data_IF_154488013739
#
_entry.id   IF_154488013739
#
_cell.length_a   1.000
_cell.length_b   1.000
_cell.length_c   1.000
_cell.angle_alpha   90.00
_cell.angle_beta   90.00
_cell.angle_gamma   90.00
#
_symmetry.space_group_name_H-M   'P 1'
#
loop_
_entity.id
_entity.type
_entity.pdbx_description
1 polymer ?
#
# COMPACT_ATOMS: atom_id res chain seq x y z
N UNK A 1 8.75 17.45 16.40
CA UNK A 1 7.72 17.30 17.14
C UNK A 1 6.79 16.96 16.75
N UNK A 2 6.53 16.93 15.65
CA UNK A 2 5.24 16.51 14.94
C UNK A 2 4.72 14.74 15.39
N UNK A 3 6.19 13.82 14.82
CA UNK A 3 6.28 13.13 14.49
C UNK A 3 6.29 12.06 15.86
N UNK A 4 7.08 12.89 17.06
CA UNK A 4 6.98 12.13 18.12
C UNK A 4 5.27 11.98 19.14
N UNK A 5 4.84 13.28 18.49
CA UNK A 5 3.07 13.60 19.40
C UNK A 5 2.80 12.19 18.29
N UNK A 6 2.57 11.81 17.22
CA UNK A 6 1.80 10.46 16.77
C UNK A 6 2.45 9.27 17.90
N UNK A 7 3.55 9.32 18.06
CA UNK A 7 3.89 7.93 18.49
C UNK A 7 2.96 8.27 19.95
N UNK A 8 3.21 9.47 20.78
CA UNK A 8 2.69 9.51 22.09
C UNK A 8 1.58 9.12 22.01
N UNK A 9 0.33 9.95 20.63
CA UNK A 9 -0.94 9.31 20.62
C UNK A 9 -1.24 7.68 20.64
N UNK A 10 -0.89 6.75 20.57
CA UNK A 10 -0.89 5.61 20.42
C UNK A 10 -1.18 5.61 18.90
N UNK A 11 -1.16 5.79 17.71
CA UNK A 11 -1.51 5.61 16.50
C UNK A 11 -0.79 4.71 15.87
N UNK A 12 -2.02 3.95 14.67
CA UNK A 12 -1.79 2.74 14.06
C UNK A 12 -0.12 2.78 12.88
N UNK A 13 -0.31 4.23 12.88
CA UNK A 13 0.60 4.31 11.20
C UNK A 13 0.39 5.99 10.78
N UNK A 14 1.31 6.15 9.68
CA UNK A 14 1.08 7.62 9.53
C UNK A 14 0.81 7.22 8.26
N UNK A 15 0.00 8.51 7.46
CA UNK A 15 -0.13 8.14 5.83
C UNK A 15 -0.09 10.35 5.68
N UNK A 16 1.17 9.76 4.33
CA UNK A 16 1.28 11.02 3.54
C UNK A 16 0.73 10.87 2.01
N UNK A 17 0.67 12.07 1.57
CA UNK A 17 0.36 12.19 0.27
C UNK A 17 1.45 13.50 -0.31
N UNK A 18 2.53 12.94 -0.74
CA UNK A 18 3.58 14.02 -1.42
C UNK A 18 3.38 14.71 -2.26
N UNK A 19 2.69 13.92 -3.48
CA UNK A 19 2.38 15.36 -4.68
C UNK A 19 1.47 16.20 -3.77
N UNK A 20 0.32 16.01 -3.51
CA UNK A 20 -0.50 16.97 -2.47
C UNK A 20 0.48 18.17 -1.62
N UNK A 21 0.96 17.16 -0.98
CA UNK A 21 1.81 18.19 0.38
C UNK A 21 2.95 19.13 -0.43
N UNK A 22 3.50 18.95 -2.00
CA UNK A 22 4.80 19.16 -2.32
C UNK A 22 6.25 19.20 -1.88
N UNK A 23 5.94 17.68 -1.15
CA UNK A 23 7.83 17.36 -0.85
C UNK A 23 7.49 16.19 -1.90
N UNK A 24 9.32 15.58 -1.91
CA UNK A 24 9.85 14.53 -2.12
C UNK A 24 10.04 13.12 -1.03
N UNK A 25 9.58 12.41 -1.68
CA UNK A 25 10.15 10.99 -0.86
C UNK A 25 11.51 11.11 0.11
N UNK A 26 12.84 11.22 -1.08
CA UNK A 26 13.67 11.13 -0.64
C UNK A 26 14.15 12.90 -0.09
N UNK A 27 13.61 13.70 -0.13
CA UNK A 27 14.23 15.03 0.47
C UNK A 27 14.84 14.64 2.21
N UNK A 28 16.00 15.30 2.09
CA UNK A 28 16.15 15.77 3.73
C UNK A 28 15.42 15.29 4.98
N UNK A 29 14.37 16.50 4.77
CA UNK A 29 13.25 16.23 5.52
C UNK A 29 12.46 15.62 5.59
N UNK A 30 12.18 14.94 4.93
CA UNK A 30 11.26 13.41 4.63
C UNK A 30 12.23 12.35 5.12
N UNK A 31 13.41 12.42 4.88
CA UNK A 31 14.34 10.90 5.45
C UNK A 31 14.65 11.55 6.61
N UNK A 32 14.52 12.54 7.41
CA UNK A 32 14.71 12.85 8.72
C UNK A 32 13.36 12.29 9.56
N UNK A 33 12.09 12.31 9.08
CA UNK A 33 10.97 12.18 9.41
C UNK A 33 10.75 10.85 9.50
N UNK A 34 11.08 9.67 8.02
CA UNK A 34 10.86 8.30 8.67
C UNK A 34 12.25 7.66 9.59
N UNK A 35 13.58 8.56 9.48
CA UNK A 35 14.43 8.37 10.79
C UNK A 35 13.53 8.15 12.16
N UNK A 36 12.81 9.44 12.39
CA UNK A 36 12.24 9.10 13.57
C UNK A 36 10.74 8.46 13.35
N UNK A 37 10.25 7.62 12.41
CA UNK A 37 9.20 6.43 12.58
C UNK A 37 10.16 5.18 12.83
N UNK A 38 11.76 5.47 12.23
CA UNK A 38 12.14 3.98 12.00
C UNK A 38 11.37 2.48 12.89
N UNK A 39 10.98 1.65 11.75
CA UNK A 39 10.68 0.64 12.14
C UNK A 39 8.95 0.55 13.46
N UNK A 40 8.86 1.50 14.02
CA UNK A 40 8.03 1.48 15.01
C UNK A 40 6.56 2.05 14.62
N UNK A 41 6.28 2.73 13.18
CA UNK A 41 5.24 2.76 12.85
C UNK A 41 5.01 2.66 11.35
N UNK A 42 4.03 1.67 10.73
CA UNK A 42 3.75 1.56 9.38
C UNK A 42 3.52 3.00 8.48
N UNK A 43 3.87 3.35 7.07
CA UNK A 43 3.94 4.46 6.61
C UNK A 43 2.95 4.60 5.46
N UNK A 44 1.53 4.61 4.95
CA UNK A 44 1.03 4.61 3.96
C UNK A 44 1.34 5.73 3.30
N UNK A 45 2.03 5.53 1.72
CA UNK A 45 2.14 6.60 0.81
C UNK A 45 1.46 6.49 -0.26
N UNK A 46 0.41 8.21 -0.89
CA UNK A 46 0.62 7.75 -2.05
C UNK A 46 1.92 7.73 -3.42
N UNK A 47 1.30 7.12 -3.85
CA UNK A 47 2.77 6.58 -4.85
C UNK A 47 2.03 6.85 -6.23
N UNK A 48 2.99 7.37 -6.84
CA UNK A 48 2.84 7.85 -8.08
C UNK A 48 2.06 8.92 -8.61
N UNK A 49 2.09 9.10 -9.69
CA UNK A 49 1.33 10.48 -10.36
C UNK A 49 1.86 10.64 -11.48
N UNK A 50 1.76 10.49 -13.25
CA UNK A 50 2.15 10.92 -14.66
C UNK A 50 2.68 12.90 -13.92
N UNK A 51 1.84 13.22 -13.23
CA UNK A 51 1.86 14.83 -13.29
C UNK A 51 2.31 15.57 -12.28
N UNK A 52 3.29 14.58 -11.36
CA UNK A 52 3.85 15.10 -10.62
C UNK A 52 5.17 14.15 -10.63
N UNK A 53 6.52 14.54 -9.65
CA UNK A 53 7.33 13.66 -9.32
C UNK A 53 7.89 13.81 -8.06
N UNK A 54 7.16 13.74 -6.90
CA UNK A 54 7.47 13.82 -5.62
C UNK A 54 7.15 12.29 -4.90
N UNK A 55 6.78 11.30 -5.28
CA UNK A 55 6.07 9.86 -4.99
C UNK A 55 6.63 8.90 -5.83
N UNK A 56 7.23 8.96 -7.17
CA UNK A 56 7.18 8.09 -7.75
C UNK A 56 8.29 7.02 -7.66
N UNK A 57 8.31 5.84 -8.38
CA UNK A 57 9.63 4.86 -8.04
C UNK A 57 11.26 5.42 -7.57
N UNK A 58 11.64 6.16 -8.20
CA UNK A 58 12.85 6.91 -8.11
C UNK A 58 13.16 7.64 -6.86
N UNK A 59 11.72 8.28 -6.50
CA UNK A 59 12.03 8.87 -5.10
C UNK A 59 11.84 7.88 -3.65
N UNK A 60 10.81 6.88 -4.32
CA UNK A 60 10.66 5.60 -2.80
C UNK A 60 11.59 4.93 -2.76
N UNK A 61 12.61 4.10 -3.86
CA UNK A 61 13.67 3.43 -4.08
C UNK A 61 14.57 3.97 -2.66
N UNK A 62 15.29 5.10 -2.74
CA UNK A 62 16.19 5.34 -1.75
C UNK A 62 15.34 5.41 -0.34
N UNK A 63 13.96 5.44 -0.23
CA UNK A 63 13.74 5.95 1.46
C UNK A 63 13.32 3.86 1.39
N UNK A 64 13.28 3.47 1.04
CA UNK A 64 12.65 1.51 1.18
C UNK A 64 14.37 1.04 1.49
N UNK A 65 15.22 1.37 0.99
CA UNK A 65 16.54 1.22 1.37
C UNK A 65 17.27 1.93 2.25
N UNK A 66 16.60 2.92 2.57
CA UNK A 66 17.56 3.58 4.16
C UNK A 66 16.86 3.11 5.05
N UNK A 67 15.68 2.61 5.27
CA UNK A 67 14.67 2.44 6.13
C UNK A 67 14.30 0.65 6.21
N UNK A 68 15.07 -0.12 5.92
CA UNK A 68 14.51 -1.39 5.93
C UNK A 68 13.45 -2.08 6.86
N UNK A 69 13.57 -1.48 8.03
CA UNK A 69 12.90 -2.39 9.24
C UNK A 69 11.42 -1.71 9.29
N UNK A 70 11.37 -0.30 8.69
CA UNK A 70 10.22 0.19 8.59
C UNK A 70 8.99 -0.27 6.93
N UNK A 71 7.70 -0.85 7.24
CA UNK A 71 6.91 -0.77 6.79
C UNK A 71 6.29 -0.18 5.56
N UNK A 72 6.74 0.22 4.64
CA UNK A 72 5.99 0.74 3.65
C UNK A 72 4.48 0.35 2.95
N UNK A 73 3.97 1.00 2.64
CA UNK A 73 2.47 0.67 2.09
C UNK A 73 2.20 1.58 1.08
N UNK A 74 2.66 1.23 -0.59
CA UNK A 74 2.19 2.52 -1.43
C UNK A 74 1.36 1.69 -1.90
N UNK A 75 -0.21 3.57 -1.98
CA UNK A 75 -1.19 3.46 -2.40
C UNK A 75 -0.98 3.18 -4.19
N UNK A 76 -2.14 2.60 -4.46
CA UNK A 76 -2.50 2.05 -5.86
C UNK A 76 -1.40 1.47 -6.25
N UNK A 77 -1.19 0.47 -6.32
CA UNK A 77 -0.27 -0.54 -6.68
C UNK A 77 0.88 0.17 -6.73
N UNK A 78 1.18 0.66 -5.74
CA UNK A 78 2.81 1.82 -5.94
C UNK A 78 2.94 2.72 -7.04
N UNK A 79 2.11 3.01 -7.76
CA UNK A 79 1.55 3.55 -8.78
C UNK A 79 0.77 4.27 -9.52
N UNK A 80 0.10 5.52 -8.71
CA UNK A 80 -1.50 5.82 -9.82
C UNK A 80 -0.78 6.37 -11.20
N UNK A 81 -1.44 6.39 -11.94
CA UNK A 81 -1.40 6.52 -13.75
C UNK A 81 0.25 6.27 -13.97
N UNK A 82 1.24 5.50 -13.43
CA UNK A 82 2.08 5.08 -13.52
C UNK A 82 2.37 3.34 -13.39
N UNK A 83 1.98 2.47 -13.59
CA UNK A 83 1.66 1.40 -13.19
C UNK A 83 3.46 0.28 -13.74
N UNK A 84 3.27 0.72 -15.06
CA UNK A 84 3.99 -0.15 -16.08
C UNK A 84 5.97 0.41 -15.13
N UNK A 85 6.25 1.64 -14.81
CA UNK A 85 7.05 2.06 -14.55
C UNK A 85 7.36 1.40 -12.74
N UNK A 86 6.12 1.17 -11.96
CA UNK A 86 6.59 1.38 -10.26
C UNK A 86 6.54 -0.44 -10.73
N UNK A 87 6.06 -1.23 -11.47
CA UNK A 87 5.95 -2.71 -11.95
C UNK A 87 7.20 -3.05 -12.37
N UNK A 88 8.08 -2.41 -13.20
CA UNK A 88 9.51 -2.48 -13.19
C UNK A 88 10.46 -2.16 -11.91
N UNK A 89 10.66 -1.30 -11.73
CA UNK A 89 11.04 -0.96 -10.61
C UNK A 89 11.20 -1.07 -9.02
N UNK A 90 9.78 -1.55 -8.74
CA UNK A 90 9.53 -1.77 -7.37
C UNK A 90 9.00 -3.96 -6.88
N UNK A 91 8.24 -4.34 -8.10
CA UNK A 91 7.78 -5.41 -7.45
C UNK A 91 8.93 -6.59 -7.46
N UNK A 92 8.26 -6.96 -6.37
CA UNK A 92 9.27 -8.60 -5.95
C UNK A 92 10.75 -8.25 -5.21
N UNK A 93 11.20 -6.58 -5.41
CA UNK A 93 12.69 -6.40 -4.63
C UNK A 93 12.72 -6.00 -3.65
N UNK A 94 11.60 -5.50 -2.68
CA UNK A 94 12.18 -4.53 -1.52
C UNK A 94 10.83 -5.41 -0.48
N UNK A 95 11.18 -6.12 0.26
CA UNK A 95 10.36 -7.01 1.51
C UNK A 95 9.95 -6.35 2.15
N UNK A 96 9.56 -4.63 2.58
CA UNK A 96 9.53 -3.76 3.23
C UNK A 96 8.45 -2.89 2.41
N UNK A 97 7.92 -3.41 0.99
CA UNK A 97 6.95 -2.59 0.82
C UNK A 97 5.74 -3.51 0.21
N UNK A 98 4.53 -2.84 0.73
CA UNK A 98 3.22 -3.46 0.75
C UNK A 98 3.06 -2.56 -0.20
N UNK A 99 1.47 -3.25 -0.64
CA UNK A 99 0.50 -2.22 -1.24
C UNK A 99 -1.04 -2.42 -0.77
N UNK A 100 -1.65 -1.20 -1.47
CA UNK A 100 -3.20 -1.32 -1.57
C UNK A 100 -3.36 -0.99 -2.89
N UNK A 101 -4.90 -1.74 -3.39
CA UNK A 101 -5.37 -1.67 -4.67
C UNK A 101 -6.08 -0.81 -5.15
N UNK A 102 -5.91 0.05 -4.28
CA UNK A 102 -7.49 1.32 -4.38
C UNK A 102 -6.72 2.12 -5.58
N UNK A 103 -7.84 2.59 -6.25
CA UNK A 103 -8.00 3.72 -7.42
C UNK A 103 -6.88 2.55 -8.10
N UNK A 104 -7.04 1.49 -8.69
CA UNK A 104 -6.02 0.65 -9.37
C UNK A 104 -7.01 0.18 -10.41
N UNK A 105 -7.62 -0.76 -10.61
CA UNK A 105 -8.91 -1.56 -11.16
C UNK A 105 -9.60 -1.09 -11.64
N UNK A 106 -10.09 0.03 -11.72
CA UNK A 106 -10.98 0.95 -12.86
C UNK A 106 -10.25 1.13 -14.20
N UNK A 107 -9.28 1.54 -13.69
CA UNK A 107 -8.43 2.04 -14.91
C UNK A 107 -7.52 0.72 -15.64
N UNK A 108 -7.89 -0.26 -15.93
CA UNK A 108 -7.20 -1.49 -16.68
C UNK A 108 -7.67 -2.57 -16.44
N UNK A 109 -7.86 -3.41 -17.78
CA UNK A 109 -8.28 -4.67 -18.32
C UNK A 109 -8.64 -5.56 -17.06
N UNK A 110 -9.38 -6.75 -16.52
CA UNK A 110 -9.50 -7.68 -15.63
C UNK A 110 -7.78 -8.14 -15.64
N UNK A 111 -7.48 -8.72 -16.71
CA UNK A 111 -6.26 -9.88 -16.95
C UNK A 111 -5.37 -8.81 -16.83
N UNK A 112 -4.88 -7.78 -16.81
CA UNK A 112 -3.79 -6.95 -16.68
C UNK A 112 -3.21 -6.58 -14.90
N UNK A 113 -4.96 -6.17 -14.35
CA UNK A 113 -5.10 -6.06 -12.80
C UNK A 113 -4.54 -7.32 -12.45
N UNK A 114 -4.94 -8.31 -12.68
CA UNK A 114 -4.71 -10.08 -12.00
C UNK A 114 -3.08 -10.01 -12.05
N UNK A 115 -2.83 -9.72 -13.25
CA UNK A 115 -0.77 -9.86 -13.58
C UNK A 115 -0.35 -9.14 -12.98
N UNK A 116 -0.75 -7.42 -12.75
CA UNK A 116 -0.02 -6.44 -11.76
C UNK A 116 0.00 -7.19 -10.12
N UNK A 117 -1.52 -7.63 -9.49
CA UNK A 117 -1.21 -8.13 -8.61
C UNK A 117 -0.54 -9.50 -8.02
N UNK A 118 -0.85 -10.27 -9.17
CA UNK A 118 0.24 -11.39 -8.83
C UNK A 118 2.13 -10.89 -8.57
N UNK A 119 2.20 -10.51 -9.72
CA UNK A 119 3.37 -9.68 -9.89
C UNK A 119 3.87 -8.94 -8.72
N UNK A 120 3.13 -8.36 -8.12
CA UNK A 120 3.50 -7.75 -7.22
C UNK A 120 3.30 -8.72 -5.58
N UNK A 121 2.89 -9.58 -5.64
CA UNK A 121 2.86 -11.20 -4.87
C UNK A 121 1.15 -10.62 -3.80
N UNK A 122 0.58 -11.37 -4.27
CA UNK A 122 -0.37 -10.91 -3.68
C UNK A 122 -0.61 -11.74 -1.91
N UNK A 123 0.12 -11.75 -1.36
CA UNK A 123 0.57 -11.97 0.26
C UNK A 123 1.09 -10.52 0.98
N UNK A 124 1.12 -9.83 -0.54
CA UNK A 124 1.49 -7.93 0.77
C UNK A 124 0.36 -7.47 0.10
N UNK A 125 -0.43 -7.46 -0.66
CA UNK A 125 -1.38 -6.23 -1.34
C UNK A 125 -2.62 -6.70 -0.13
N UNK A 126 -3.06 -5.33 0.33
CA UNK A 126 -4.70 -4.86 0.91
C UNK A 126 -5.39 -3.86 -0.01
N UNK A 127 -7.11 -4.89 -0.13
CA UNK A 127 -7.43 -4.05 -0.62
C UNK A 127 -8.25 -2.69 -0.40
N UNK A 128 -8.46 -1.77 -0.76
CA UNK A 128 -8.60 -0.36 -0.66
C UNK A 128 -9.79 0.02 -1.39
N UNK A 129 -10.48 1.26 -1.37
CA UNK A 129 -11.11 1.41 -1.79
C UNK A 129 -10.74 3.24 -2.41
N UNK A 130 -10.18 3.90 -1.80
CA UNK A 130 -9.85 5.22 -1.88
C UNK A 130 -10.99 5.87 -1.63
N UNK A 131 -12.15 6.02 -0.63
CA UNK A 131 -13.56 6.67 -0.21
C UNK A 131 -13.11 8.03 0.21
N UNK A 132 -13.72 8.88 -0.61
CA UNK A 132 -14.48 9.21 -0.63
C UNK A 132 -14.66 9.40 -2.20
N UNK A 133 -13.70 9.40 -3.09
CA UNK A 133 -13.28 8.98 -4.84
C UNK A 133 -14.17 7.96 -5.00
N UNK A 134 -14.45 6.83 -5.33
CA UNK A 134 -14.69 5.41 -4.98
C UNK A 134 -15.68 5.36 -4.04
N UNK A 135 -16.94 4.58 -4.46
CA UNK A 135 -18.04 4.18 -3.81
C UNK A 135 -17.30 2.46 -3.51
N UNK A 136 -17.62 2.12 -1.93
CA UNK A 136 -16.98 1.03 -1.69
C UNK A 136 -17.23 -0.28 -2.03
N UNK A 137 -18.86 0.04 -2.25
CA UNK A 137 -19.68 -1.44 -3.29
C UNK A 137 -19.35 -1.80 -4.65
N UNK A 138 -19.29 -0.21 -5.36
CA UNK A 138 -18.63 -0.24 -6.80
C UNK A 138 -16.95 -1.18 -6.64
N UNK A 139 -16.14 -1.24 -5.69
CA UNK A 139 -14.83 -1.47 -6.08
C UNK A 139 -14.77 -2.92 -5.42
N UNK A 140 -15.45 -2.81 -4.65
CA UNK A 140 -15.88 -4.66 -4.05
C UNK A 140 -16.39 -5.35 -5.21
N UNK A 141 -17.38 -5.30 -6.00
CA UNK A 141 -17.88 -5.52 -6.82
C UNK A 141 -17.12 -5.72 -8.00
N UNK A 142 -15.77 -4.49 -8.35
CA UNK A 142 -14.66 -4.82 -9.75
C UNK A 142 -13.87 -6.02 -9.07
N UNK A 143 -13.20 -5.73 -7.56
CA UNK A 143 -12.68 -6.61 -7.24
C UNK A 143 -12.97 -8.19 -7.45
N UNK A 144 -14.17 -8.56 -7.27
CA UNK A 144 -14.73 -9.89 -6.62
C UNK A 144 -14.62 -10.72 -8.14
N UNK A 145 -14.72 -9.67 -9.39
CA UNK A 145 -15.14 -9.92 -10.73
C UNK A 145 -13.72 -10.32 -11.30
N UNK A 146 -12.39 -9.79 -10.77
CA UNK A 146 -11.18 -10.81 -10.84
C UNK A 146 -10.98 -11.72 -11.07
N UNK A 147 -10.31 -12.56 -12.03
CA UNK A 147 -10.21 -14.25 -12.24
C UNK A 147 -9.28 -14.26 -11.26
N UNK A 148 -9.07 -14.24 -10.23
CA UNK A 148 -8.64 -14.37 -8.56
C UNK A 148 -8.88 -16.04 -8.09
N UNK A 149 -7.92 -16.71 -7.10
CA UNK A 149 -8.80 -17.95 -6.93
C UNK A 149 -9.53 -16.92 -5.37
N UNK A 150 -10.00 -18.08 -4.42
CA UNK A 150 -10.52 -17.97 -3.38
C UNK A 150 -9.74 -17.36 -2.56
N UNK A 151 -8.29 -18.39 -2.54
CA UNK A 151 -7.44 -17.85 -1.63
C UNK A 151 -6.73 -16.47 -1.77
N UNK A 152 -6.55 -16.33 -2.98
CA UNK A 152 -5.54 -14.74 -3.43
C UNK A 152 -7.24 -14.03 -3.29
N UNK A 153 -8.17 -13.64 -3.07
CA UNK A 153 -9.45 -12.94 -3.14
C UNK A 153 -9.38 -12.63 -1.39
N UNK A 154 -9.02 -13.82 -0.75
CA UNK A 154 -9.66 -13.83 1.03
C UNK A 154 -8.13 -13.35 1.69
N UNK A 155 -6.72 -13.06 0.90
CA UNK A 155 -5.65 -12.51 1.31
C UNK A 155 -5.81 -11.55 1.47
N UNK A 156 -6.35 -10.95 -0.15
CA UNK A 156 -6.21 -9.50 -0.26
C UNK A 156 -7.31 -8.79 0.45
N UNK A 157 -8.10 -9.07 0.59
CA UNK A 157 -10.11 -8.55 1.02
C UNK A 157 -9.46 -8.57 2.47
N UNK A 158 -8.92 -9.60 3.24
CA UNK A 158 -8.99 -9.76 4.72
C UNK A 158 -7.45 -10.17 5.22
N UNK A 159 -7.17 -11.28 5.02
CA UNK A 159 -6.05 -12.23 6.00
C UNK A 159 -4.43 -11.39 6.24
N UNK A 160 -4.19 -10.43 4.89
CA UNK A 160 -3.09 -9.54 4.99
C UNK A 160 -3.20 -7.93 5.50
N UNK A 161 -4.22 -7.91 5.56
CA UNK A 161 -4.71 -6.63 6.93
C UNK A 161 -4.53 -6.82 8.06
N UNK A 162 -5.26 -7.63 8.21
CA UNK A 162 -5.24 -8.32 9.16
C UNK A 162 -3.37 -8.94 10.05
N UNK A 163 -3.13 -9.72 9.60
CA UNK A 163 -1.56 -9.65 9.40
C UNK A 163 -0.90 -8.18 10.02
N UNK A 164 -0.67 -7.48 9.02
CA UNK A 164 -0.34 -5.97 9.00
C UNK A 164 -0.52 -5.80 10.01
N UNK A 165 -1.87 -5.46 11.05
CA UNK A 165 -2.24 -4.56 11.63
C UNK A 165 -1.96 -5.62 13.25
N UNK A 166 -1.60 -6.95 12.91
CA UNK A 166 -1.49 -7.62 14.12
C UNK A 166 -3.36 -8.08 14.51
N UNK A 167 -4.14 -8.17 13.90
CA UNK A 167 -5.29 -8.46 14.80
C UNK A 167 -5.74 -10.08 14.53
N UNK A 168 -6.51 -10.63 15.49
CA UNK A 168 -6.80 -11.93 15.86
C UNK A 168 -7.49 -12.56 14.71
N UNK A 169 -6.99 -13.15 14.16
CA UNK A 169 -7.51 -13.82 12.86
C UNK A 169 -8.52 -15.28 13.91
N UNK A 170 -9.68 -14.65 13.41
CA UNK A 170 -10.90 -16.21 14.24
C UNK A 170 -10.63 -17.00 12.66
N UNK A 171 -10.12 -18.18 12.61
CA UNK A 171 -10.78 -19.13 12.03
C UNK A 171 -11.98 -19.64 12.32
N UNK A 172 -12.79 -19.64 11.40
CA UNK A 172 -13.96 -20.37 11.79
C UNK A 172 -14.19 -22.08 12.57
N UNK A 173 -13.23 -21.93 13.01
CA UNK A 173 -13.20 -23.67 13.86
C UNK A 173 -13.55 -23.53 15.24
N UNK A 174 -14.46 -22.51 15.48
CA UNK A 174 -15.47 -22.21 16.52
C UNK A 174 -16.66 -21.86 16.58
N UNK A 175 -17.27 -22.24 16.28
CA UNK A 175 -18.76 -22.43 15.69
C UNK A 175 -18.98 -23.78 16.76
N UNK A 176 -19.55 -23.94 18.24
CA UNK A 176 -20.24 -24.78 18.68
C UNK A 176 -21.74 -25.02 17.90
N UNK A 177 -21.87 -26.86 17.62
CA UNK A 177 -22.99 -26.89 16.93
C UNK A 177 -24.49 -26.93 17.61
#
# INVERSE_FOLDING_TARGET
ADVQQILDLGLHGVKLHPDIQCFALNEPRSMRMFEVLAGRLPVLLHTGDARYQYSNPDQLIPVLEAFPETVFVGAHMCGYTIWDEAERALYGKYENLWADCSSTLYAMPPERAVALLRHFGTGRIMFGTDFPLWDPKTELARFLALPLTGAEQRAILFENAARFLQLPVRTEAGRPA
#
